data_IF_480685872325
#
_entry.id   IF_480685872325
#
_cell.length_a   1.000
_cell.length_b   1.000
_cell.length_c   1.000
_cell.angle_alpha   90.00
_cell.angle_beta   90.00
_cell.angle_gamma   90.00
#
_symmetry.space_group_name_H-M   'P 1'
#
loop_
_entity.id
_entity.type
_entity.pdbx_description
1 polymer ?
#
# COMPACT_ATOMS: atom_id res chain seq x y z
N UNK A 1 -9.84 -54.22 -34.48
CA UNK A 1 -10.04 -52.79 -35.11
C UNK A 1 -9.92 -52.24 -34.19
N UNK A 2 -8.57 -51.14 -34.64
CA UNK A 2 -8.82 -49.87 -33.65
C UNK A 2 -9.17 -49.09 -34.62
N UNK A 3 -10.30 -48.12 -33.48
CA UNK A 3 -11.42 -47.09 -33.70
C UNK A 3 -10.32 -45.60 -33.20
N UNK A 4 -9.59 -45.31 -34.41
CA UNK A 4 -8.89 -44.03 -34.19
C UNK A 4 -10.24 -42.70 -34.07
N UNK A 5 -11.19 -43.15 -34.35
CA UNK A 5 -12.39 -41.69 -34.04
C UNK A 5 -13.11 -41.66 -32.53
N UNK A 6 -12.46 -42.58 -31.96
CA UNK A 6 -13.43 -42.50 -30.67
C UNK A 6 -12.28 -42.28 -29.78
N UNK A 7 -10.48 -41.78 -30.10
CA UNK A 7 -9.40 -41.31 -29.63
C UNK A 7 -9.66 -39.67 -29.77
N UNK A 8 -10.40 -39.19 -30.63
CA UNK A 8 -10.66 -38.09 -31.57
C UNK A 8 -11.71 -37.32 -31.14
N UNK A 9 -12.52 -37.98 -30.58
CA UNK A 9 -13.82 -37.12 -29.70
C UNK A 9 -13.50 -37.12 -28.65
N UNK A 10 -12.51 -38.05 -27.83
CA UNK A 10 -12.42 -37.36 -26.35
C UNK A 10 -11.21 -36.20 -26.58
N UNK A 11 -10.54 -35.97 -27.14
CA UNK A 11 -9.73 -34.83 -27.25
C UNK A 11 -10.42 -33.86 -27.78
N UNK A 12 -11.77 -33.43 -28.09
CA UNK A 12 -12.00 -32.34 -28.42
C UNK A 12 -12.52 -31.79 -27.69
N UNK A 13 -12.78 -31.90 -26.23
CA UNK A 13 -14.17 -31.90 -25.21
C UNK A 13 -13.17 -31.10 -23.91
N UNK A 14 -11.65 -30.58 -24.68
CA UNK A 14 -11.10 -29.77 -23.49
C UNK A 14 -10.98 -28.36 -23.45
N UNK A 15 -12.39 -27.62 -23.80
CA UNK A 15 -12.34 -26.00 -23.95
C UNK A 15 -11.71 -25.77 -22.86
N UNK A 16 -10.96 -24.87 -22.98
CA UNK A 16 -10.02 -24.03 -22.20
C UNK A 16 -10.78 -22.75 -21.69
N UNK A 17 -11.76 -22.76 -20.73
CA UNK A 17 -12.88 -21.48 -20.63
C UNK A 17 -11.33 -20.42 -19.88
N UNK A 18 -11.01 -19.99 -20.59
CA UNK A 18 -9.80 -18.49 -20.09
C UNK A 18 -10.82 -17.23 -19.45
N UNK A 19 -10.81 -17.41 -17.89
CA UNK A 19 -11.48 -16.60 -16.95
C UNK A 19 -10.92 -15.34 -17.06
N UNK A 20 -11.37 -13.82 -17.82
CA UNK A 20 -11.14 -12.71 -17.63
C UNK A 20 -11.50 -12.08 -16.57
N UNK A 21 -10.70 -12.10 -15.81
CA UNK A 21 -11.16 -11.08 -14.30
C UNK A 21 -11.46 -9.84 -14.57
N UNK A 22 -12.60 -9.38 -15.34
CA UNK A 22 -12.69 -7.94 -15.71
C UNK A 22 -13.16 -7.17 -14.59
N UNK A 23 -12.45 -6.30 -13.72
CA UNK A 23 -12.76 -5.27 -12.78
C UNK A 23 -13.74 -4.28 -12.90
N UNK A 24 -14.77 -4.26 -12.94
CA UNK A 24 -15.37 -2.96 -13.14
C UNK A 24 -15.94 -1.71 -12.00
N UNK A 25 -15.50 -0.60 -12.34
CA UNK A 25 -15.93 0.71 -11.46
C UNK A 25 -17.11 1.61 -11.48
N UNK A 26 -17.75 1.21 -10.81
CA UNK A 26 -19.30 2.29 -11.26
C UNK A 26 -19.13 3.44 -9.68
N UNK A 27 -20.55 4.49 -9.96
CA UNK A 27 -19.93 5.18 -8.89
C UNK A 27 -22.02 4.93 -8.77
N UNK A 28 -22.05 5.45 -7.42
CA UNK A 28 -23.24 4.34 -7.08
C UNK A 28 -24.15 6.08 -6.92
N UNK A 29 -25.59 5.78 -6.16
CA UNK A 29 -26.75 7.25 -6.38
C UNK A 29 -26.14 7.87 -4.93
N UNK A 30 -25.25 7.67 -4.16
CA UNK A 30 -24.15 8.58 -3.29
C UNK A 30 -23.47 9.27 -3.49
N UNK A 31 -23.10 9.04 -4.58
CA UNK A 31 -21.61 9.82 -5.55
C UNK A 31 -20.43 9.32 -4.98
N UNK A 32 -20.26 7.46 -4.10
CA UNK A 32 -18.89 7.16 -3.66
C UNK A 32 -18.54 5.85 -5.14
N UNK A 33 -17.76 5.82 -5.02
CA UNK A 33 -16.93 4.75 -5.92
C UNK A 33 -16.95 3.55 -5.39
N UNK A 34 -17.43 2.84 -6.39
CA UNK A 34 -17.52 0.97 -5.70
C UNK A 34 -16.48 0.13 -6.88
N UNK A 35 -16.08 -0.50 -6.64
CA UNK A 35 -15.06 -1.34 -7.08
C UNK A 35 -15.76 -2.69 -7.18
N UNK A 36 -15.98 -3.58 -8.37
CA UNK A 36 -16.66 -4.68 -7.71
C UNK A 36 -16.86 -5.55 -9.16
N UNK A 37 -17.16 -6.93 -8.79
CA UNK A 37 -16.86 -8.12 -9.90
C UNK A 37 -18.25 -8.37 -10.59
N UNK A 38 -19.09 -7.95 -10.26
CA UNK A 38 -20.62 -7.87 -10.39
C UNK A 38 -21.17 -6.73 -10.79
N UNK A 39 -21.59 -6.48 -11.98
CA UNK A 39 -22.09 -4.81 -12.09
C UNK A 39 -23.36 -5.21 -11.99
N UNK A 40 -24.28 -4.79 -10.98
CA UNK A 40 -26.13 -4.38 -11.16
C UNK A 40 -26.50 -3.73 -12.61
N UNK A 41 -27.43 -4.68 -13.30
CA UNK A 41 -27.91 -4.58 -14.57
C UNK A 41 -29.14 -3.66 -14.17
N UNK A 42 -28.26 -2.22 -14.07
CA UNK A 42 -29.34 -0.69 -14.61
C UNK A 42 -28.62 0.47 -14.88
N UNK A 43 -27.24 0.90 -15.32
CA UNK A 43 -27.40 1.84 -15.72
C UNK A 43 -25.93 2.34 -16.81
N UNK A 44 -26.01 3.18 -17.99
CA UNK A 44 -25.47 2.94 -19.18
C UNK A 44 -24.56 3.82 -19.12
N UNK A 45 -23.14 2.50 -18.60
CA UNK A 45 -21.60 2.55 -19.16
C UNK A 45 -21.63 3.28 -20.55
N UNK A 46 -21.07 4.39 -20.66
CA UNK A 46 -20.39 5.01 -21.90
C UNK A 46 -18.54 4.62 -21.72
N UNK A 47 -17.67 3.98 -22.15
CA UNK A 47 -16.39 3.79 -22.30
C UNK A 47 -15.71 4.83 -22.29
N UNK A 48 -14.82 5.17 -21.74
CA UNK A 48 -13.67 6.15 -21.45
C UNK A 48 -12.46 5.46 -22.10
N UNK A 49 -11.88 6.13 -22.95
CA UNK A 49 -10.46 5.91 -23.53
C UNK A 49 -9.54 6.52 -22.72
N UNK A 50 -8.67 5.86 -22.17
CA UNK A 50 -7.47 5.80 -21.24
C UNK A 50 -6.32 6.61 -22.57
N UNK A 51 -5.65 7.45 -22.42
CA UNK A 51 -4.59 7.85 -23.30
C UNK A 51 -3.43 6.86 -22.16
N UNK A 52 -2.44 6.95 -23.54
CA UNK A 52 -1.27 5.99 -22.72
C UNK A 52 -0.64 5.96 -21.99
N UNK A 53 -0.21 5.82 -21.01
CA UNK A 53 0.93 5.53 -20.40
C UNK A 53 2.31 6.70 -20.90
N UNK A 54 2.28 7.99 -20.51
CA UNK A 54 4.30 8.11 -20.66
C UNK A 54 4.71 7.75 -19.83
N UNK A 55 6.06 6.79 -20.06
CA UNK A 55 6.96 6.74 -19.30
C UNK A 55 7.62 7.54 -19.22
N UNK A 56 8.43 8.48 -17.69
CA UNK A 56 8.83 9.24 -18.11
C UNK A 56 10.27 8.47 -18.16
N UNK A 57 11.26 7.95 -19.16
CA UNK A 57 12.68 8.02 -18.85
C UNK A 57 13.92 9.12 -18.79
N UNK A 58 14.13 9.02 -18.17
CA UNK A 58 15.80 9.84 -17.82
C UNK A 58 16.29 9.99 -16.30
N UNK A 59 16.16 9.61 -15.44
CA UNK A 59 16.61 10.26 -14.52
C UNK A 59 18.27 10.12 -14.39
N UNK A 60 19.38 10.58 -15.28
CA UNK A 60 20.63 10.35 -14.87
C UNK A 60 21.19 11.18 -13.49
N UNK A 61 22.34 10.51 -12.62
CA UNK A 61 22.92 11.11 -11.52
C UNK A 61 24.42 11.62 -12.39
N UNK A 62 24.21 12.84 -11.98
CA UNK A 62 24.79 13.94 -11.95
C UNK A 62 25.77 14.23 -10.45
N UNK A 63 26.87 13.83 -10.16
CA UNK A 63 28.06 13.99 -9.61
C UNK A 63 28.86 15.23 -10.35
N UNK A 64 28.98 16.24 -9.40
CA UNK A 64 29.93 17.30 -9.02
C UNK A 64 29.88 17.88 -8.26
N UNK A 65 31.46 17.92 -7.45
CA UNK A 65 31.87 18.47 -6.74
C UNK A 65 31.65 20.24 -6.94
N UNK A 66 32.03 21.00 -5.82
CA UNK A 66 32.70 22.45 -5.96
C UNK A 66 31.91 22.90 -4.69
N UNK A 67 32.76 23.41 -3.62
CA UNK A 67 32.66 24.80 -2.75
C UNK A 67 33.71 25.53 -3.23
N UNK A 68 34.13 26.93 -2.84
CA UNK A 68 33.18 27.63 -2.04
C UNK A 68 33.30 29.43 -2.36
N UNK A 69 32.46 29.81 -1.17
CA UNK A 69 32.95 31.34 -0.90
C UNK A 69 31.82 32.12 -1.12
N UNK A 70 31.92 33.38 0.00
CA UNK A 70 31.84 34.28 -0.10
C UNK A 70 30.07 35.73 -0.45
N UNK A 71 29.67 35.82 0.65
CA UNK A 71 29.47 37.21 1.04
C UNK A 71 28.70 37.69 -0.11
N UNK A 72 27.12 38.08 0.56
CA UNK A 72 26.83 39.75 0.51
C UNK A 72 25.19 39.89 1.31
N UNK A 73 25.33 40.05 2.72
CA UNK A 73 24.14 41.28 3.34
C UNK A 73 24.08 42.13 2.56
N UNK A 74 22.52 43.29 2.05
CA UNK A 74 22.44 44.02 3.35
C UNK A 74 21.03 44.27 3.68
N UNK A 75 20.44 44.14 4.55
CA UNK A 75 19.20 45.00 5.40
C UNK A 75 19.75 46.19 5.38
N UNK A 76 18.39 46.72 5.77
CA UNK A 76 17.63 46.96 6.98
C UNK A 76 16.23 47.95 6.63
N UNK A 77 15.02 47.32 7.20
CA UNK A 77 14.01 48.47 8.18
C UNK A 77 13.53 47.22 9.02
N UNK A 78 13.24 46.99 10.15
CA UNK A 78 13.18 47.46 11.33
C UNK A 78 11.67 47.92 11.92
N UNK A 79 10.94 47.20 12.52
CA UNK A 79 10.21 47.96 13.65
C UNK A 79 9.41 46.81 14.11
N UNK A 80 9.81 46.57 15.45
CA UNK A 80 9.14 45.60 16.32
C UNK A 80 8.01 47.15 17.21
N UNK A 81 7.25 46.43 18.28
CA UNK A 81 7.14 45.33 18.83
C UNK A 81 5.55 45.10 19.49
N UNK A 82 5.42 44.11 19.92
CA UNK A 82 4.43 43.58 21.27
C UNK A 82 2.81 43.45 21.17
N UNK A 83 2.64 42.13 21.58
CA UNK A 83 1.44 41.90 22.79
C UNK A 83 0.63 41.03 21.72
N UNK A 84 0.55 39.59 22.45
CA UNK A 84 -0.44 38.76 22.99
C UNK A 84 -1.76 38.48 21.79
N UNK A 85 -1.69 37.27 22.02
CA UNK A 85 -2.78 36.31 22.02
C UNK A 85 -1.77 34.99 22.04
N UNK A 86 -1.95 34.15 22.51
CA UNK A 86 -2.12 32.61 22.06
C UNK A 86 -2.68 31.53 21.74
N UNK A 87 -2.72 31.24 20.35
CA UNK A 87 -3.84 30.60 19.58
C UNK A 87 -3.80 29.45 20.10
N UNK A 88 -4.30 29.12 21.33
CA UNK A 88 -4.98 28.02 21.38
C UNK A 88 -5.85 27.80 20.43
N UNK A 89 -5.96 26.25 19.88
CA UNK A 89 -6.69 25.37 18.96
C UNK A 89 -7.34 25.78 17.77
N UNK A 90 -5.88 25.92 16.19
CA UNK A 90 -6.66 25.56 15.32
C UNK A 90 -6.16 23.93 14.98
N UNK A 91 -7.30 23.30 15.50
CA UNK A 91 -7.55 21.81 14.76
C UNK A 91 -7.71 21.87 13.14
N UNK A 92 -6.64 22.21 12.54
CA UNK A 92 -6.65 22.14 11.28
C UNK A 92 -6.71 20.76 11.23
N UNK A 93 -7.42 20.58 9.96
CA UNK A 93 -7.51 19.33 9.65
C UNK A 93 -5.76 18.35 9.18
N UNK A 94 -5.09 18.28 9.70
CA UNK A 94 -4.05 17.87 9.81
C UNK A 94 -3.87 16.77 9.04
N UNK A 95 -3.83 16.44 7.30
CA UNK A 95 -3.73 15.73 6.60
C UNK A 95 -2.16 14.80 7.09
N UNK A 96 -2.62 13.54 6.89
CA UNK A 96 -0.91 12.65 7.07
C UNK A 96 -0.12 13.12 6.32
N UNK A 97 1.10 13.37 6.31
CA UNK A 97 2.06 13.84 5.46
C UNK A 97 3.16 12.49 5.28
N UNK A 98 3.27 12.16 6.40
CA UNK A 98 4.07 10.63 6.24
C UNK A 98 3.41 9.63 6.20
N UNK A 99 3.24 8.21 5.76
CA UNK A 99 2.74 7.31 6.30
C UNK A 99 3.70 6.22 4.74
N UNK A 100 4.70 5.42 5.84
CA UNK A 100 5.52 4.61 5.30
C UNK A 100 5.64 3.49 5.86
N UNK A 101 6.10 2.47 5.75
CA UNK A 101 6.04 0.73 6.61
C UNK A 101 8.16 1.33 6.57
N UNK A 102 8.15 1.17 8.02
CA UNK A 102 10.04 0.90 8.21
C UNK A 102 10.37 -0.10 8.74
N UNK A 103 9.51 -1.45 9.16
CA UNK A 103 10.09 -2.18 9.16
C UNK A 103 8.82 -3.20 9.03
N UNK A 104 9.07 -4.57 8.86
CA UNK A 104 10.39 -5.02 7.82
C UNK A 104 10.96 -3.92 6.67
N UNK A 105 12.27 -3.97 6.43
CA UNK A 105 12.95 -3.35 5.63
C UNK A 105 12.36 -4.13 4.05
N UNK A 106 12.83 -3.22 2.61
CA UNK A 106 12.55 -3.68 1.32
C UNK A 106 13.42 -5.47 1.93
N UNK A 107 13.14 -5.85 0.65
CA UNK A 107 13.79 -7.41 0.86
C UNK A 107 14.60 -8.25 1.86
N UNK A 108 14.16 -7.48 3.13
CA UNK A 108 14.23 -8.62 4.51
C UNK A 108 14.17 -9.86 4.59
N UNK A 109 15.07 -10.49 5.35
CA UNK A 109 14.92 -12.11 5.71
C UNK A 109 14.21 -11.75 7.43
N UNK A 110 13.77 -12.14 7.37
CA UNK A 110 12.62 -12.41 8.55
C UNK A 110 13.12 -13.93 9.32
N UNK A 111 13.87 -13.96 10.45
CA UNK A 111 13.34 -15.32 11.07
C UNK A 111 12.38 -15.42 12.28
N UNK A 112 11.26 -16.58 11.54
CA UNK A 112 10.26 -16.83 12.95
C UNK A 112 9.92 -18.11 12.76
N UNK A 113 9.88 -18.67 14.31
CA UNK A 113 9.77 -20.32 13.84
C UNK A 113 7.99 -19.86 13.91
N UNK A 114 7.48 -19.29 14.60
CA UNK A 114 6.15 -19.34 15.23
C UNK A 114 5.21 -18.75 13.90
N UNK A 115 6.11 -17.98 12.87
CA UNK A 115 5.43 -17.18 11.87
C UNK A 115 4.73 -15.77 11.89
N UNK A 116 5.92 -15.43 12.96
CA UNK A 116 5.78 -14.01 13.78
C UNK A 116 6.23 -12.77 13.14
N UNK A 117 5.37 -11.74 12.74
CA UNK A 117 6.87 -10.65 12.04
C UNK A 117 6.33 -9.26 12.86
N UNK A 118 7.34 -8.27 13.50
CA UNK A 118 6.89 -7.09 13.87
C UNK A 118 6.51 -6.04 12.52
N UNK A 119 5.63 -5.71 12.13
CA UNK A 119 5.97 -4.42 11.27
C UNK A 119 5.98 -3.31 12.03
N UNK A 120 6.13 -2.00 12.04
CA UNK A 120 5.86 -1.02 12.21
C UNK A 120 5.87 -0.25 10.78
N UNK A 121 4.96 1.10 11.46
CA UNK A 121 4.82 2.09 10.22
C UNK A 121 5.66 3.80 10.89
N UNK A 122 6.19 4.73 10.03
CA UNK A 122 5.90 5.92 10.24
C UNK A 122 5.10 6.43 9.79
N UNK A 123 4.67 7.49 10.74
CA UNK A 123 3.36 8.03 10.59
C UNK A 123 3.32 9.67 11.19
N UNK A 124 3.22 10.19 10.42
CA UNK A 124 3.27 11.92 10.49
C UNK A 124 1.77 12.69 10.33
N UNK A 125 1.30 13.52 11.11
CA UNK A 125 1.27 13.36 12.66
C UNK A 125 0.81 12.21 12.80
N UNK A 126 1.31 12.10 14.37
CA UNK A 126 1.08 10.87 15.37
C UNK A 126 -0.78 10.43 14.84
N UNK A 127 -1.45 9.05 14.51
CA UNK A 127 -2.29 8.34 14.64
C UNK A 127 -3.44 9.28 15.63
N UNK A 128 -4.43 10.43 14.84
CA UNK A 128 -5.41 10.87 15.46
C UNK A 128 -6.46 9.59 16.28
N UNK A 129 -7.10 10.42 17.13
CA UNK A 129 -7.91 9.19 17.82
C UNK A 129 -9.48 9.08 17.14
N UNK A 130 -10.10 7.57 16.83
CA UNK A 130 -11.10 7.17 16.18
C UNK A 130 -10.24 6.80 14.83
N UNK A 131 -9.63 6.93 14.26
CA UNK A 131 -8.26 6.58 12.97
C UNK A 131 -8.06 4.90 13.52
N UNK A 132 -7.55 4.42 12.39
CA UNK A 132 -7.41 2.87 12.49
C UNK A 132 -6.33 2.54 11.45
N UNK A 133 -5.56 1.64 11.65
CA UNK A 133 -4.44 0.95 10.51
C UNK A 133 -4.79 -0.16 10.08
N UNK A 134 -5.19 -0.89 9.23
CA UNK A 134 -5.37 -1.90 8.93
C UNK A 134 -3.75 -2.74 8.03
N UNK A 135 -3.63 -3.71 8.28
CA UNK A 135 -2.72 -4.50 8.14
C UNK A 135 -3.00 -5.65 6.70
N UNK A 136 -2.37 -5.38 5.58
CA UNK A 136 -2.27 -6.28 4.52
C UNK A 136 -0.97 -7.40 4.30
N UNK A 137 -1.15 -8.86 4.25
CA UNK A 137 -0.34 -9.36 4.03
C UNK A 137 -0.78 -10.32 2.67
N UNK A 138 0.13 -10.18 1.25
CA UNK A 138 -0.61 -10.97 0.03
C UNK A 138 -1.91 -10.56 -0.25
N UNK A 139 -2.17 -9.33 -0.31
CA UNK A 139 -3.80 -8.94 0.02
C UNK A 139 -4.84 -9.38 0.82
N UNK A 140 -4.20 -10.04 1.95
CA UNK A 140 -5.02 -10.63 2.93
C UNK A 140 -5.22 -9.50 3.93
N UNK A 141 -6.42 -9.34 5.02
CA UNK A 141 -6.10 -8.52 6.09
C UNK A 141 -5.69 -9.52 6.91
N UNK A 142 -4.78 -9.27 7.40
CA UNK A 142 -3.77 -9.70 8.58
C UNK A 142 -3.63 -9.30 9.95
N UNK A 143 -4.07 -8.04 10.03
CA UNK A 143 -4.08 -7.46 11.30
C UNK A 143 -5.03 -5.91 11.30
N UNK A 144 -5.43 -5.37 12.36
CA UNK A 144 -5.58 -3.94 12.40
C UNK A 144 -5.57 -3.81 13.79
N UNK A 145 -4.98 -2.27 13.92
CA UNK A 145 -5.10 -1.51 15.36
C UNK A 145 -5.28 0.11 15.44
N UNK A 146 -4.95 0.36 16.22
CA UNK A 146 -4.98 2.08 16.50
C UNK A 146 -3.30 2.56 17.09
N UNK A 147 -2.17 1.04 16.73
CA UNK A 147 -0.86 1.50 17.00
C UNK A 147 -0.03 1.60 15.83
N UNK A 148 1.08 2.08 15.24
CA UNK A 148 2.07 2.10 14.43
C UNK A 148 2.86 1.19 14.41
N UNK A 149 2.47 0.26 15.40
CA UNK A 149 3.36 -0.78 15.49
C UNK A 149 2.26 -2.41 15.48
N UNK A 150 2.23 -3.21 14.79
CA UNK A 150 1.56 -4.75 15.22
C UNK A 150 2.76 -5.96 14.95
N UNK A 151 2.24 -6.85 15.77
CA UNK A 151 2.53 -8.13 15.52
C UNK A 151 2.21 -9.09 14.78
N UNK A 152 2.36 -9.29 13.36
CA UNK A 152 1.25 -10.40 12.19
C UNK A 152 2.06 -11.53 13.21
N UNK A 153 0.81 -12.61 12.86
CA UNK A 153 1.36 -14.00 12.95
C UNK A 153 0.86 -15.06 11.83
N UNK A 154 1.16 -16.09 12.09
CA UNK A 154 1.20 -17.24 11.21
C UNK A 154 0.88 -17.67 9.73
N UNK A 155 2.27 -16.14 9.61
CA UNK A 155 2.98 -16.26 8.01
C UNK A 155 3.48 -17.97 7.90
N UNK A 156 3.46 -18.01 6.63
CA UNK A 156 4.03 -19.14 5.91
C UNK A 156 5.72 -19.08 5.70
N UNK A 157 6.55 -19.95 5.36
CA UNK A 157 7.98 -19.56 5.30
C UNK A 157 7.54 -19.25 3.31
N UNK A 158 8.47 -18.32 3.32
CA UNK A 158 8.61 -17.85 1.73
C UNK A 158 8.59 -16.35 1.91
N UNK A 159 8.97 -16.16 0.24
CA UNK A 159 8.18 -14.67 -0.09
C UNK A 159 6.84 -14.17 0.32
N UNK A 160 6.43 -12.59 1.18
CA UNK A 160 5.38 -12.36 1.50
C UNK A 160 5.88 -10.99 1.03
N UNK A 161 4.31 -10.32 0.68
CA UNK A 161 4.12 -8.79 0.24
C UNK A 161 3.09 -7.73 1.23
N UNK A 162 3.58 -7.19 2.03
CA UNK A 162 2.96 -5.92 2.78
C UNK A 162 2.73 -4.57 2.93
N UNK A 163 1.32 -4.17 2.99
CA UNK A 163 1.19 -3.14 3.18
C UNK A 163 0.01 -2.26 4.19
N UNK A 164 0.81 -1.01 4.52
CA UNK A 164 -0.81 -1.12 5.20
C UNK A 164 -1.90 0.29 5.01
N UNK A 165 -2.98 0.34 5.56
CA UNK A 165 -4.20 1.43 5.01
C UNK A 165 -4.56 1.66 5.81
N UNK A 166 -4.47 3.21 5.85
CA UNK A 166 -5.23 3.87 6.65
C UNK A 166 -6.30 4.27 6.99
N UNK A 167 -7.40 4.27 7.99
CA UNK A 167 -8.59 4.67 8.12
C UNK A 167 -9.26 5.52 8.81
N UNK A 168 -10.19 6.63 8.64
CA UNK A 168 -10.96 7.50 9.59
C UNK A 168 -11.38 6.24 10.05
N UNK A 169 -12.43 6.88 11.18
CA UNK A 169 -13.03 6.60 12.31
C UNK A 169 -14.73 6.10 11.70
N UNK A 170 -15.56 6.62 10.10
CA UNK A 170 -16.16 5.90 9.58
C UNK A 170 -16.08 4.78 8.63
N UNK A 171 -14.41 4.41 8.67
CA UNK A 171 -13.90 3.34 7.97
C UNK A 171 -13.61 3.56 6.91
N UNK A 172 -13.67 4.98 6.29
CA UNK A 172 -13.18 5.54 5.07
C UNK A 172 -11.54 4.96 4.93
N UNK A 173 -11.03 5.02 3.78
CA UNK A 173 -9.91 4.95 3.19
C UNK A 173 -9.05 6.29 3.03
N UNK A 174 -8.03 6.91 4.31
CA UNK A 174 -7.99 8.21 4.24
C UNK A 174 -5.78 8.15 2.81
N UNK A 175 -5.12 6.98 3.07
CA UNK A 175 -3.88 6.68 2.34
C UNK A 175 -3.61 5.05 2.51
N UNK A 176 -2.74 4.68 2.29
CA UNK A 176 -2.17 3.41 2.21
C UNK A 176 -0.61 3.84 1.60
N UNK A 177 0.32 2.99 2.54
CA UNK A 177 1.33 2.93 1.83
C UNK A 177 2.26 2.21 1.21
N UNK A 178 3.45 2.40 0.92
CA UNK A 178 3.78 1.39 -0.40
C UNK A 178 3.74 -0.55 0.07
N UNK A 179 4.22 -1.21 -0.58
CA UNK A 179 4.07 -2.34 -0.58
C UNK A 179 5.63 -3.02 -0.36
N UNK A 180 6.27 -3.45 0.99
CA UNK A 180 7.28 -4.19 0.99
C UNK A 180 7.29 -5.17 0.65
N UNK A 181 8.25 -6.16 -0.11
CA UNK A 181 8.33 -7.64 0.16
C UNK A 181 9.35 -7.80 0.90
N UNK A 182 9.51 -9.05 1.73
CA UNK A 182 10.16 -9.51 2.42
C UNK A 182 9.78 -11.22 2.80
N UNK A 183 11.18 -11.96 3.49
CA UNK A 183 11.64 -13.04 3.26
C UNK A 183 11.36 -14.17 4.51
N UNK A 184 10.51 -14.82 5.20
CA UNK A 184 10.28 -15.42 6.18
C UNK A 184 10.79 -16.75 6.35
N UNK A 185 11.50 -17.16 7.19
CA UNK A 185 12.40 -18.44 7.07
C UNK A 185 11.88 -19.02 8.34
N UNK A 186 12.02 -20.38 8.41
CA UNK A 186 11.86 -20.96 10.14
C UNK A 186 12.82 -21.88 10.45
N UNK A 187 13.15 -22.39 11.30
CA UNK A 187 14.32 -22.86 12.04
C UNK A 187 13.93 -23.88 12.34
N UNK A 188 14.36 -24.99 11.55
CA UNK A 188 14.08 -26.34 11.70
C UNK A 188 15.24 -27.09 12.63
N UNK A 189 14.50 -27.46 13.93
CA UNK A 189 15.85 -28.12 14.85
C UNK A 189 15.69 -29.59 14.85
N UNK A 190 17.30 -29.75 14.74
CA UNK A 190 17.62 -31.46 14.06
C UNK A 190 17.43 -32.32 15.40
N UNK A 191 16.31 -33.22 15.20
CA UNK A 191 16.03 -34.20 16.56
C UNK A 191 17.32 -34.94 16.93
N UNK A 192 17.80 -34.86 18.03
CA UNK A 192 18.93 -35.55 18.98
C UNK A 192 18.43 -37.10 19.05
N UNK A 193 19.30 -37.86 18.23
CA UNK A 193 19.02 -39.20 18.07
C UNK A 193 19.06 -39.72 19.93
#
# INVERSE_FOLDING_TARGET
MRNPVLLLLFLSGISLSVAHAEVYRWVDATGRVVYGDNPPKKSGAKAVDLPTLTIADGYAPKVTASEPAVTSSPAPAEAAPASGVPPEAAEEATAYSEFKITSPTADETVRSNTGSVDVSVALTPSLKSGDGIVWYVDSKQAGSGVTPTVTLNDLTVGTHRVFAVLNDAAGNIIQNTETITFNMLRQTALPKR
#
